data_IF_367316759107
#
_entry.id   IF_367316759107
#
_cell.length_a   1.000
_cell.length_b   1.000
_cell.length_c   1.000
_cell.angle_alpha   90.00
_cell.angle_beta   90.00
_cell.angle_gamma   90.00
#
_symmetry.space_group_name_H-M   'P 1'
#
loop_
_entity.id
_entity.type
_entity.pdbx_description
1 polymer ?
#
# COMPACT_ATOMS: atom_id res chain seq x y z
N UNK A 1 44.76 -20.86 18.23
CA UNK A 1 43.49 -20.59 18.85
C UNK A 1 42.81 -19.17 18.34
N UNK A 2 43.73 -18.32 19.23
CA UNK A 2 43.90 -16.98 18.91
C UNK A 2 43.72 -16.09 17.69
N UNK A 3 43.96 -16.13 16.25
CA UNK A 3 44.53 -15.59 15.02
C UNK A 3 43.07 -16.10 14.31
N UNK A 4 42.24 -16.94 14.67
CA UNK A 4 40.78 -17.51 13.73
C UNK A 4 39.83 -16.05 14.29
N UNK A 5 39.88 -15.90 15.50
CA UNK A 5 38.81 -14.72 16.12
C UNK A 5 39.32 -13.08 15.98
N UNK A 6 40.41 -12.81 15.67
CA UNK A 6 41.31 -11.94 15.07
C UNK A 6 40.59 -10.88 13.70
N UNK A 7 40.58 -12.29 12.94
CA UNK A 7 40.45 -12.13 11.81
C UNK A 7 38.98 -12.11 11.60
N UNK A 8 38.22 -12.80 11.94
CA UNK A 8 37.05 -12.68 11.79
C UNK A 8 35.72 -11.28 12.31
N UNK A 9 36.51 -10.66 13.19
CA UNK A 9 36.28 -9.38 13.79
C UNK A 9 36.57 -8.24 13.21
N UNK A 10 38.02 -8.17 12.24
CA UNK A 10 38.54 -7.28 11.45
C UNK A 10 37.07 -7.09 9.67
N UNK A 11 37.12 -8.20 9.65
CA UNK A 11 35.46 -8.67 8.70
C UNK A 11 34.45 -8.25 8.65
N UNK A 12 33.93 -8.46 9.85
CA UNK A 12 32.72 -7.87 10.49
C UNK A 12 33.06 -6.55 10.71
N UNK A 13 34.11 -5.82 10.72
CA UNK A 13 34.15 -4.56 11.11
C UNK A 13 34.40 -3.71 9.59
N UNK A 14 35.06 -4.41 8.54
CA UNK A 14 35.03 -4.09 7.43
C UNK A 14 33.94 -3.91 6.64
N UNK A 15 32.74 -4.84 6.69
CA UNK A 15 31.62 -5.02 6.03
C UNK A 15 30.62 -4.18 6.92
N UNK A 16 30.67 -3.93 7.95
CA UNK A 16 29.68 -2.86 8.75
C UNK A 16 30.01 -1.41 8.48
N UNK A 17 31.95 -1.12 7.86
CA UNK A 17 32.18 0.54 7.28
C UNK A 17 31.42 0.32 5.79
N UNK A 18 31.73 -0.95 4.94
CA UNK A 18 31.06 -0.79 3.90
C UNK A 18 29.35 -0.87 3.73
N UNK A 19 28.43 -1.37 4.52
CA UNK A 19 27.10 -1.31 4.87
C UNK A 19 26.56 0.20 5.00
N UNK A 20 27.39 1.15 5.84
CA UNK A 20 27.91 2.36 6.07
C UNK A 20 27.83 3.53 5.07
N UNK A 21 29.22 2.96 4.08
CA UNK A 21 29.29 3.80 2.61
C UNK A 21 27.97 3.56 1.87
N UNK A 22 27.64 2.24 1.98
CA UNK A 22 26.33 2.82 1.09
C UNK A 22 24.92 3.07 1.25
N UNK A 23 24.71 3.68 2.60
CA UNK A 23 23.43 4.58 2.82
C UNK A 23 24.28 5.87 2.87
N UNK A 24 25.20 5.98 2.76
CA UNK A 24 25.52 7.64 2.44
C UNK A 24 25.40 8.37 1.19
N UNK A 25 24.07 8.11 0.89
CA UNK A 25 23.45 8.91 -0.50
C UNK A 25 23.74 10.38 0.30
N UNK A 26 24.83 10.94 -0.37
CA UNK A 26 24.74 12.35 -0.60
C UNK A 26 23.46 13.10 -1.13
N UNK A 27 22.50 12.49 -0.62
CA UNK A 27 21.33 13.99 -0.79
C UNK A 27 21.63 15.28 -0.27
N UNK A 28 21.53 16.07 -0.93
CA UNK A 28 21.02 17.71 -0.07
C UNK A 28 19.76 17.36 0.17
N UNK A 29 19.84 17.95 1.96
CA UNK A 29 18.50 17.81 2.48
C UNK A 29 17.14 18.72 1.99
N UNK A 30 16.16 18.00 1.73
CA UNK A 30 15.30 18.34 0.70
C UNK A 30 14.65 19.56 1.60
N UNK A 31 14.08 20.74 0.63
CA UNK A 31 13.47 21.74 0.95
C UNK A 31 12.65 21.85 1.71
N UNK A 32 12.04 22.48 2.48
CA UNK A 32 11.26 23.02 3.18
C UNK A 32 9.64 23.13 3.20
N UNK A 33 9.72 23.17 1.74
CA UNK A 33 8.63 23.16 0.94
C UNK A 33 8.41 22.05 0.33
N UNK A 34 8.83 21.31 0.31
CA UNK A 34 9.12 20.11 -0.51
C UNK A 34 8.69 18.99 0.36
N UNK A 35 8.83 19.19 1.73
CA UNK A 35 8.83 18.11 2.54
C UNK A 35 7.70 18.26 3.32
N UNK A 36 6.90 19.17 3.48
CA UNK A 36 5.35 19.68 3.70
C UNK A 36 4.48 19.61 2.83
N UNK A 37 4.39 19.47 1.46
CA UNK A 37 3.66 18.72 0.33
C UNK A 37 3.87 16.98 0.18
N UNK A 38 4.68 16.86 0.19
CA UNK A 38 5.10 15.17 0.53
C UNK A 38 4.15 14.91 1.62
N UNK A 39 4.28 15.66 3.11
CA UNK A 39 3.41 15.22 4.34
C UNK A 39 1.77 15.23 4.08
N UNK A 40 1.68 16.62 3.23
CA UNK A 40 -0.31 16.50 3.09
C UNK A 40 -0.49 15.40 2.47
N UNK A 41 0.63 15.14 1.32
CA UNK A 41 0.06 14.06 0.39
C UNK A 41 -0.20 12.86 0.90
N UNK A 42 0.84 12.65 1.86
CA UNK A 42 0.72 11.55 2.62
C UNK A 42 -0.18 10.86 3.54
N UNK A 43 -0.86 12.20 4.34
CA UNK A 43 -2.13 12.23 5.04
C UNK A 43 -3.07 11.95 4.40
N UNK A 44 -3.20 12.76 2.92
CA UNK A 44 -4.54 12.88 2.20
C UNK A 44 -4.31 10.98 2.16
N UNK A 45 -3.68 10.61 1.47
CA UNK A 45 -3.80 9.00 1.33
C UNK A 45 -4.10 7.97 2.44
N UNK A 46 -4.02 8.23 3.36
CA UNK A 46 -3.51 7.71 4.81
C UNK A 46 -5.95 7.82 5.21
N UNK A 47 -6.07 8.71 4.94
CA UNK A 47 -6.93 9.62 5.75
C UNK A 47 -8.49 9.34 4.76
N UNK A 48 -8.16 9.65 3.43
CA UNK A 48 -9.32 9.69 1.83
C UNK A 48 -8.97 9.19 1.37
N UNK A 49 -7.92 8.61 0.76
CA UNK A 49 -7.81 8.02 -0.71
C UNK A 49 -7.94 6.55 -0.31
N UNK A 50 -7.06 5.84 0.94
CA UNK A 50 -7.15 4.45 1.01
C UNK A 50 -8.26 4.30 1.75
N UNK A 51 -9.09 4.54 2.34
CA UNK A 51 -10.18 4.80 3.23
C UNK A 51 -11.54 4.53 2.64
N UNK A 52 -11.49 5.40 1.37
CA UNK A 52 -12.83 5.33 0.35
C UNK A 52 -12.38 4.12 -0.55
N UNK A 53 -11.58 4.39 -1.33
CA UNK A 53 -11.11 3.17 -2.00
C UNK A 53 -11.61 1.64 -1.42
N UNK A 54 -11.61 1.63 -0.06
CA UNK A 54 -11.82 0.13 1.33
C UNK A 54 -13.71 0.94 1.20
N UNK A 55 -14.05 1.54 1.35
CA UNK A 55 -15.65 1.59 1.24
C UNK A 55 -16.35 1.76 0.10
N UNK A 56 -15.67 2.18 -1.04
CA UNK A 56 -16.36 1.47 -2.71
C UNK A 56 -16.29 0.05 -2.88
N UNK A 57 -15.27 -0.96 -2.10
CA UNK A 57 -15.11 -2.40 -1.97
C UNK A 57 -15.96 -2.88 -1.20
N UNK A 58 -16.13 -2.66 -0.20
CA UNK A 58 -17.37 -2.88 0.88
C UNK A 58 -18.65 -2.58 0.75
N UNK A 59 -19.01 -1.49 0.07
CA UNK A 59 -20.49 -1.38 -0.60
C UNK A 59 -20.36 -2.43 -1.73
N UNK A 60 -19.89 -2.54 -2.85
CA UNK A 60 -19.99 -3.61 -3.82
C UNK A 60 -19.96 -4.68 -2.77
N UNK A 61 -19.37 -5.27 -1.59
CA UNK A 61 -19.61 -6.10 -1.35
C UNK A 61 -21.18 -6.58 -0.78
N UNK A 62 -21.80 -5.44 -0.33
CA UNK A 62 -23.31 -5.74 0.08
C UNK A 62 -23.90 -5.97 -0.96
N UNK A 63 -23.56 -5.34 -2.27
CA UNK A 63 -24.70 -5.39 -2.86
C UNK A 63 -24.72 -7.00 -4.02
N UNK A 64 -23.13 -7.48 -3.98
CA UNK A 64 -23.23 -8.97 -3.97
C UNK A 64 -24.39 -9.58 -3.16
N UNK A 65 -24.29 -9.34 -1.94
CA UNK A 65 -25.18 -10.18 -0.74
C UNK A 65 -26.60 -10.19 -1.30
N UNK A 66 -27.09 -8.58 -1.82
CA UNK A 66 -28.29 -8.12 -2.07
C UNK A 66 -28.37 -9.09 -3.76
N UNK A 67 -27.76 -8.93 -4.46
CA UNK A 67 -27.79 -10.12 -5.47
C UNK A 67 -28.13 -10.78 -5.73
N UNK A 68 -27.42 -11.89 -5.01
CA UNK A 68 -27.18 -13.09 -3.84
C UNK A 68 -28.96 -13.50 -4.09
N UNK A 69 -29.11 -12.84 -3.12
CA UNK A 69 -30.69 -12.62 -2.11
C UNK A 69 -31.82 -12.90 -2.94
N UNK A 70 -31.63 -11.72 -4.22
CA UNK A 70 -32.78 -11.61 -5.03
C UNK A 70 -32.30 -12.80 -6.26
N UNK A 71 -31.34 -13.51 -6.72
CA UNK A 71 -31.10 -14.12 -7.46
C UNK A 71 -31.87 -15.52 -6.76
N UNK A 72 -31.19 -16.26 -5.86
CA UNK A 72 -32.07 -17.60 -4.75
C UNK A 72 -33.54 -16.89 -4.77
N UNK A 73 -33.99 -15.91 -4.23
CA UNK A 73 -35.66 -15.61 -3.85
C UNK A 73 -36.33 -15.69 -5.51
N UNK A 74 -35.48 -15.63 -6.91
CA UNK A 74 -36.34 -15.28 -8.21
C UNK A 74 -36.49 -16.85 -8.45
N UNK A 75 -35.19 -17.77 -8.14
CA UNK A 75 -35.04 -18.97 -8.66
C UNK A 75 -36.39 -20.11 -7.74
N UNK A 76 -36.27 -19.65 -6.67
CA UNK A 76 -37.67 -19.95 -5.78
C UNK A 76 -38.78 -20.33 -5.99
N UNK A 77 -39.20 -18.91 -6.49
CA UNK A 77 -40.16 -18.49 -6.64
C UNK A 77 -40.73 -19.23 -8.46
N UNK A 78 -39.43 -19.72 -9.41
CA UNK A 78 -39.79 -19.95 -10.90
C UNK A 78 -40.87 -21.32 -10.87
N UNK A 79 -41.51 -21.06 -11.77
CA UNK A 79 -42.58 -22.18 -11.79
C UNK A 79 -42.01 -23.05 -12.94
N UNK A 80 -41.60 -22.62 -13.54
CA UNK A 80 -41.31 -23.45 -15.38
C UNK A 80 -39.80 -23.65 -15.23
N UNK A 81 -39.27 -24.47 -15.94
CA UNK A 81 -37.79 -24.99 -16.16
C UNK A 81 -37.25 -23.85 -16.96
N UNK A 82 -37.97 -23.07 -18.30
CA UNK A 82 -37.89 -21.60 -19.13
C UNK A 82 -37.23 -20.78 -18.02
N UNK A 83 -38.54 -20.26 -16.98
CA UNK A 83 -37.93 -19.25 -15.86
C UNK A 83 -36.76 -19.72 -15.18
N UNK A 84 -36.23 -20.85 -14.57
CA UNK A 84 -35.08 -20.94 -13.94
C UNK A 84 -33.73 -20.76 -14.57
N UNK A 85 -34.30 -20.81 -16.46
CA UNK A 85 -32.92 -21.32 -17.05
C UNK A 85 -32.84 -19.49 -17.25
N UNK A 86 -33.67 -19.15 -17.65
CA UNK A 86 -33.09 -17.33 -17.38
C UNK A 86 -33.22 -16.71 -16.65
N UNK A 87 -33.49 -17.09 -15.52
CA UNK A 87 -32.92 -16.51 -14.25
C UNK A 87 -31.72 -17.02 -13.46
N UNK A 88 -30.81 -18.15 -14.47
CA UNK A 88 -29.57 -18.70 -13.94
C UNK A 88 -28.52 -17.40 -15.11
N UNK A 89 -29.01 -17.72 -15.66
CA UNK A 89 -28.31 -16.62 -17.41
C UNK A 89 -28.17 -15.39 -16.41
N UNK A 90 -29.08 -14.58 -16.32
CA UNK A 90 -29.40 -12.89 -15.87
C UNK A 90 -28.33 -13.21 -14.09
N UNK A 91 -28.56 -14.42 -13.51
CA UNK A 91 -27.42 -14.62 -12.26
C UNK A 91 -26.03 -14.81 -12.78
N UNK A 92 -25.73 -15.05 -13.86
CA UNK A 92 -24.43 -15.21 -14.30
C UNK A 92 -24.12 -13.98 -15.02
N UNK A 93 -24.74 -13.03 -15.25
CA UNK A 93 -24.44 -11.96 -16.02
C UNK A 93 -24.05 -10.88 -14.72
N UNK A 94 -25.21 -11.23 -14.33
CA UNK A 94 -24.84 -9.92 -12.65
C UNK A 94 -23.55 -10.24 -11.83
N UNK A 95 -22.93 -11.50 -11.63
CA UNK A 95 -22.40 -12.17 -10.95
C UNK A 95 -20.82 -11.82 -11.63
N UNK A 96 -21.00 -12.06 -13.35
CA UNK A 96 -19.88 -11.20 -14.01
C UNK A 96 -19.32 -10.10 -14.16
N UNK A 97 -20.41 -9.26 -14.03
CA UNK A 97 -20.42 -7.63 -13.94
C UNK A 97 -19.71 -7.43 -12.79
N UNK A 98 -20.14 -7.83 -11.36
CA UNK A 98 -19.54 -7.53 -10.00
C UNK A 98 -18.29 -8.15 -9.89
N UNK A 99 -17.81 -9.01 -10.56
CA UNK A 99 -16.52 -9.93 -10.06
C UNK A 99 -15.61 -8.99 -11.14
N UNK A 100 -16.29 -8.68 -12.20
CA UNK A 100 -15.16 -7.30 -13.00
C UNK A 100 -15.13 -6.19 -12.19
N UNK A 101 -15.99 -5.23 -11.92
CA UNK A 101 -16.09 -4.29 -11.48
C UNK A 101 -15.35 -4.54 -9.65
N UNK A 102 -15.48 -5.62 -8.93
CA UNK A 102 -14.39 -5.66 -7.85
C UNK A 102 -13.03 -5.70 -8.18
N UNK A 103 -12.87 -6.97 -9.08
CA UNK A 103 -11.51 -6.73 -9.26
C UNK A 103 -11.11 -5.50 -10.22
N UNK A 104 -11.20 -4.64 -10.41
CA UNK A 104 -10.76 -3.29 -11.00
C UNK A 104 -10.68 -2.74 -9.91
N UNK A 105 -11.70 -2.65 -8.56
CA UNK A 105 -11.81 -1.97 -7.66
C UNK A 105 -10.71 -2.09 -6.72
N UNK A 106 -10.45 -3.51 -6.86
CA UNK A 106 -8.89 -4.38 -6.03
C UNK A 106 -7.84 -3.93 -6.37
N UNK A 107 -7.89 -3.62 -7.90
CA UNK A 107 -6.46 -3.00 -8.36
C UNK A 107 -5.74 -2.28 -8.25
N UNK A 108 -7.20 -1.18 -8.48
CA UNK A 108 -6.83 0.27 -8.08
C UNK A 108 -6.82 0.49 -6.39
N UNK A 109 -6.74 -0.18 -5.22
CA UNK A 109 -6.51 0.10 -4.14
C UNK A 109 -5.04 -0.41 -3.82
N UNK A 110 -4.77 -1.59 -4.52
CA UNK A 110 -3.53 -1.83 -4.65
C UNK A 110 -2.36 -1.21 -5.82
N UNK A 111 -2.96 -0.33 -7.02
CA UNK A 111 -1.79 0.78 -6.94
C UNK A 111 -1.97 1.64 -5.97
N UNK A 112 -3.05 2.17 -5.27
CA UNK A 112 -3.13 3.45 -4.68
C UNK A 112 -2.15 3.08 -2.93
N UNK A 113 -2.11 1.63 -2.80
CA UNK A 113 -0.99 1.14 -1.96
C UNK A 113 0.20 1.07 -2.21
N UNK A 114 0.85 0.69 -3.24
CA UNK A 114 1.81 1.18 -4.00
C UNK A 114 2.44 2.33 -3.78
N UNK A 115 1.93 3.13 -4.20
CA UNK A 115 2.10 4.73 -4.10
C UNK A 115 2.57 5.57 -2.41
N UNK A 116 1.49 4.25 -1.65
CA UNK A 116 1.18 5.11 -0.66
C UNK A 116 2.80 4.75 0.40
N UNK A 117 2.92 3.06 0.31
CA UNK A 117 4.34 2.23 0.17
C UNK A 117 5.24 3.39 -0.09
N UNK A 118 5.73 3.33 -1.08
CA UNK A 118 6.84 4.29 -1.95
C UNK A 118 6.85 5.43 -1.19
N UNK A 119 5.81 6.34 -0.77
CA UNK A 119 5.94 7.77 -0.31
C UNK A 119 6.79 7.96 1.09
N UNK A 120 6.18 6.46 1.67
CA UNK A 120 6.32 5.94 3.22
C UNK A 120 8.00 5.79 3.31
N UNK A 121 8.38 4.92 2.16
CA UNK A 121 10.40 4.52 1.90
C UNK A 121 10.97 5.82 1.35
N UNK A 122 10.24 7.00 0.49
CA UNK A 122 10.77 7.67 0.60
C UNK A 122 11.10 9.15 1.56
N UNK A 123 10.10 8.78 2.29
CA UNK A 123 10.16 9.55 3.79
C UNK A 123 10.99 8.96 4.94
N UNK A 124 11.42 7.28 4.95
CA UNK A 124 12.38 7.15 5.81
C UNK A 124 13.58 7.05 4.98
N UNK A 125 13.74 7.23 3.80
CA UNK A 125 14.93 7.40 3.29
C UNK A 125 15.76 8.82 3.46
N UNK A 126 14.49 9.79 3.90
CA UNK A 126 15.36 11.12 4.14
C UNK A 126 15.96 11.37 5.54
N UNK A 127 15.21 10.29 6.46
CA UNK A 127 15.24 10.49 8.27
C UNK A 127 17.00 10.81 8.20
N UNK A 128 18.03 10.05 7.42
CA UNK A 128 19.37 10.13 7.91
C UNK A 128 19.79 11.39 7.55
N UNK A 129 19.49 11.70 6.67
CA UNK A 129 20.11 13.66 6.26
C UNK A 129 19.23 14.44 7.38
N UNK A 130 18.07 14.53 7.54
CA UNK A 130 17.67 15.28 8.85
C UNK A 130 18.71 14.94 9.94
N UNK A 131 18.81 13.62 10.22
CA UNK A 131 19.54 13.64 11.45
C UNK A 131 20.94 14.26 11.27
N UNK A 132 21.59 13.65 10.34
CA UNK A 132 22.75 14.55 10.38
C UNK A 132 22.74 16.40 9.97
N UNK A 133 21.58 16.87 9.46
CA UNK A 133 21.42 17.99 9.77
C UNK A 133 21.24 18.63 10.87
N UNK A 134 20.43 18.10 11.71
CA UNK A 134 20.49 18.09 13.02
C UNK A 134 21.53 18.13 14.10
N UNK A 135 22.36 17.04 14.07
CA UNK A 135 23.48 16.90 14.84
C UNK A 135 24.46 17.84 14.18
N UNK A 136 24.85 18.59 12.87
CA UNK A 136 25.61 19.47 12.54
C UNK A 136 25.10 21.15 13.36
N UNK A 137 23.76 21.40 13.32
CA UNK A 137 23.39 22.46 13.68
C UNK A 137 23.22 22.37 15.55
N UNK A 138 23.64 21.51 16.23
CA UNK A 138 23.89 21.19 17.55
C UNK A 138 25.28 21.04 17.93
N UNK A 139 25.93 21.00 16.94
CA UNK A 139 27.64 20.96 17.46
C UNK A 139 27.66 22.48 16.90
N UNK A 140 26.82 23.39 15.83
CA UNK A 140 27.30 24.80 15.57
C UNK A 140 26.74 25.52 17.09
N UNK A 141 26.22 25.38 17.41
CA UNK A 141 25.48 25.90 18.70
C UNK A 141 26.36 25.85 20.15
N UNK A 142 27.23 24.99 20.00
CA UNK A 142 27.96 24.67 21.50
C UNK A 142 29.46 25.23 20.81
#
# INVERSE_FOLDING_TARGET
MNNARNATFQESKKEITETKNIFLCKRPPPKLSDSVDKFEKRKDYSTNILPSALRSISSKRKHIDEVYSYCTAAFENAQTSFERKEIETQTKEYLNDIATALSEDVNNLATKLDVYVDMQLDTLGEIPSMIDAFEKKMIEKK
#
